data_IF_581125587927
#
_entry.id   IF_581125587927
#
_cell.length_a   1.000
_cell.length_b   1.000
_cell.length_c   1.000
_cell.angle_alpha   90.00
_cell.angle_beta   90.00
_cell.angle_gamma   90.00
#
_symmetry.space_group_name_H-M   'P 1'
#
loop_
_entity.id
_entity.type
_entity.pdbx_description
1 polymer ?
#
# COMPACT_ATOMS: atom_id res chain seq x y z
N UNK A 1 -13.61 -9.43 -6.31
CA UNK A 1 -12.42 -9.03 -6.07
C UNK A 1 -11.40 -8.22 -4.96
N UNK A 2 -10.35 -8.60 -4.19
CA UNK A 2 -9.71 -8.25 -3.29
C UNK A 2 -8.83 -7.33 -3.38
N UNK A 3 -8.95 -5.79 -2.84
CA UNK A 3 -8.03 -4.30 -3.19
C UNK A 3 -6.83 -4.97 -2.16
N UNK A 4 -5.72 -4.76 -2.36
CA UNK A 4 -4.56 -5.18 -1.65
C UNK A 4 -3.79 -3.56 -1.61
N UNK A 5 -2.85 -3.43 -0.80
CA UNK A 5 -1.79 -2.35 -0.56
C UNK A 5 -0.27 -2.63 -1.43
N UNK A 6 0.12 -2.23 -2.33
CA UNK A 6 1.06 -2.60 -3.06
C UNK A 6 3.04 -2.23 -2.22
N UNK A 7 2.59 -1.19 -1.09
CA UNK A 7 3.45 -0.40 -0.15
C UNK A 7 3.45 -1.20 0.67
N UNK A 8 2.21 -1.28 1.47
CA UNK A 8 2.56 -1.99 2.96
C UNK A 8 1.75 -3.67 3.16
N UNK A 9 0.91 -4.04 2.09
CA UNK A 9 0.65 -5.11 1.97
C UNK A 9 -0.64 -5.41 2.67
N UNK A 10 -0.98 -4.45 3.15
CA UNK A 10 -2.95 -4.41 4.20
C UNK A 10 -3.51 -4.69 3.03
N UNK A 11 -4.70 -5.63 3.47
CA UNK A 11 -6.22 -5.51 2.83
C UNK A 11 -6.82 -4.76 3.11
N UNK A 12 -7.27 -3.93 1.91
CA UNK A 12 -7.80 -2.97 1.88
C UNK A 12 -9.21 -2.81 2.15
N UNK A 13 -9.74 -4.07 1.79
CA UNK A 13 -11.25 -4.02 2.54
C UNK A 13 -11.50 -4.03 3.74
N UNK A 14 -10.99 -5.05 4.72
CA UNK A 14 -10.72 -5.07 5.66
C UNK A 14 -9.69 -4.68 6.46
N UNK A 15 -8.80 -4.16 6.15
CA UNK A 15 -7.55 -2.87 7.16
C UNK A 15 -6.88 -4.15 7.78
N UNK A 16 -7.07 -5.34 7.66
CA UNK A 16 -5.53 -6.35 8.51
C UNK A 16 -4.77 -6.37 7.55
N UNK A 17 -3.44 -5.94 8.42
CA UNK A 17 -1.86 -6.02 7.93
C UNK A 17 -1.50 -7.28 7.10
N UNK A 18 -1.46 -7.98 6.55
CA UNK A 18 -1.32 -9.15 5.48
C UNK A 18 -0.04 -9.55 6.14
N UNK A 19 0.44 -10.75 6.57
CA UNK A 19 1.56 -11.14 6.22
C UNK A 19 2.19 -11.55 4.70
N UNK A 20 3.40 -11.97 4.06
CA UNK A 20 4.30 -12.04 3.09
C UNK A 20 3.51 -12.89 2.55
N UNK A 21 3.44 -14.51 2.95
CA UNK A 21 2.34 -15.69 2.56
C UNK A 21 1.00 -15.57 1.93
N UNK A 22 0.39 -14.40 3.53
CA UNK A 22 -1.25 -14.43 3.12
C UNK A 22 -0.90 -13.46 1.79
N UNK A 23 -0.28 -12.19 1.58
CA UNK A 23 -0.17 -11.28 0.45
C UNK A 23 -0.08 -12.11 -1.03
N UNK A 24 1.15 -13.07 -0.69
CA UNK A 24 1.23 -13.89 -2.43
C UNK A 24 0.24 -14.46 -2.67
N UNK A 25 -0.36 -15.34 -2.00
CA UNK A 25 -1.65 -16.37 -2.30
C UNK A 25 -2.86 -15.27 -2.23
N UNK A 26 -3.05 -14.11 -2.06
CA UNK A 26 -3.99 -13.42 -2.30
C UNK A 26 -3.75 -12.64 -3.50
N UNK A 27 -2.79 -11.95 -4.17
CA UNK A 27 -2.19 -11.17 -5.27
C UNK A 27 -2.40 -11.76 -6.46
N UNK A 28 -2.34 -13.05 -6.57
CA UNK A 28 -2.63 -13.29 -7.96
C UNK A 28 -4.24 -13.14 -8.53
N UNK A 29 -5.12 -12.69 -7.06
CA UNK A 29 -6.38 -12.44 -8.17
C UNK A 29 -6.88 -10.88 -7.48
N UNK A 30 -5.89 -10.34 -7.00
CA UNK A 30 -6.23 -9.01 -6.33
C UNK A 30 -5.86 -7.81 -7.48
N UNK A 31 -6.60 -6.83 -6.83
CA UNK A 31 -6.60 -5.39 -7.76
C UNK A 31 -5.32 -4.63 -6.36
N UNK A 32 -4.13 -4.38 -6.87
CA UNK A 32 -3.46 -3.26 -6.23
C UNK A 32 -3.53 -1.80 -6.00
N UNK A 33 -3.28 -1.78 -5.07
CA UNK A 33 -3.86 -0.03 -4.81
C UNK A 33 -2.61 0.47 -3.73
N UNK A 34 -2.85 1.31 -2.87
CA UNK A 34 -1.81 2.55 -2.10
C UNK A 34 -3.17 2.69 -0.74
N UNK A 35 -2.74 2.37 0.03
CA UNK A 35 -3.48 2.60 1.58
C UNK A 35 -3.35 4.32 1.82
N UNK A 36 -4.22 4.74 2.44
CA UNK A 36 -4.00 6.33 2.78
C UNK A 36 -2.71 6.32 3.01
N UNK A 37 -2.30 5.66 4.28
CA UNK A 37 -1.25 5.72 5.49
C UNK A 37 0.49 5.65 4.28
N UNK A 38 0.30 4.78 3.87
CA UNK A 38 1.00 5.28 2.22
C UNK A 38 0.75 6.46 1.61
N UNK A 39 0.16 6.60 1.10
CA UNK A 39 0.10 8.06 0.15
C UNK A 39 0.46 9.00 1.35
N UNK A 40 -0.25 9.11 2.26
CA UNK A 40 0.33 10.21 2.78
C UNK A 40 2.05 10.51 3.00
N UNK A 41 2.70 8.87 3.27
CA UNK A 41 4.26 8.92 3.27
C UNK A 41 4.75 8.95 1.95
N UNK A 42 4.04 9.07 0.84
CA UNK A 42 4.91 9.18 -0.36
C UNK A 42 4.74 10.81 -0.37
N UNK A 43 3.40 11.29 -0.28
CA UNK A 43 3.39 12.81 -0.52
C UNK A 43 4.49 13.40 0.49
N UNK A 44 4.62 13.05 1.54
CA UNK A 44 5.10 13.93 2.71
C UNK A 44 6.89 13.88 2.40
N UNK A 45 7.39 12.25 1.71
CA UNK A 45 8.60 12.13 0.32
C UNK A 45 8.83 13.39 -0.14
N UNK A 46 7.72 13.44 -0.97
CA UNK A 46 7.85 14.37 -2.63
C UNK A 46 7.95 16.01 -2.13
N UNK A 47 7.07 16.69 -0.90
CA UNK A 47 7.30 17.83 -0.38
C UNK A 47 8.64 17.87 0.28
N UNK A 48 8.83 17.04 0.91
CA UNK A 48 10.42 16.76 1.53
C UNK A 48 11.37 17.30 0.03
N UNK A 49 11.31 16.71 -0.43
CA UNK A 49 12.25 16.48 -2.46
C UNK A 49 12.48 17.80 -2.52
N UNK A 50 11.19 18.55 -2.75
CA UNK A 50 10.91 20.05 -3.15
C UNK A 50 11.74 21.04 -2.39
N UNK A 51 11.89 21.03 -1.32
CA UNK A 51 12.80 21.75 -0.58
C UNK A 51 14.84 21.49 -0.20
N UNK A 52 14.91 20.93 -1.53
CA UNK A 52 15.93 20.49 -1.67
C UNK A 52 16.35 21.13 -3.21
N UNK A 53 15.52 21.81 -4.08
CA UNK A 53 15.70 22.56 -5.21
C UNK A 53 16.07 24.07 -4.69
#
# INVERSE_FOLDING_TARGET
MKRLCAWCKKDLDTGKQLTDEEYKRLSEGATHGMCPDCYDKEVRKLEGLDKRK
#
